data_IF_853822365641
#
_entry.id   IF_853822365641
#
_cell.length_a   1.000
_cell.length_b   1.000
_cell.length_c   1.000
_cell.angle_alpha   90.00
_cell.angle_beta   90.00
_cell.angle_gamma   90.00
#
_symmetry.space_group_name_H-M   'P 1'
#
loop_
_entity.id
_entity.type
_entity.pdbx_description
1 polymer ?
#
# COMPACT_ATOMS: atom_id res chain seq x y z
N UNK A 1 41.11 6.24 35.12
CA UNK A 1 41.44 6.65 33.70
C UNK A 1 40.44 5.74 32.80
N UNK A 2 39.16 5.11 32.65
CA UNK A 2 39.08 4.38 31.58
C UNK A 2 39.47 4.74 30.36
N UNK A 3 39.73 3.93 29.90
CA UNK A 3 39.65 4.72 28.04
C UNK A 3 38.86 3.84 27.24
N UNK A 4 37.89 4.79 27.00
CA UNK A 4 36.51 4.31 26.17
C UNK A 4 37.30 4.03 24.98
N UNK A 5 36.89 2.92 23.86
CA UNK A 5 37.25 2.72 22.51
C UNK A 5 36.62 4.16 21.66
N UNK A 6 37.09 4.41 20.94
CA UNK A 6 36.86 5.58 20.04
C UNK A 6 34.89 5.13 19.33
N UNK A 7 34.21 5.53 19.36
CA UNK A 7 32.96 5.33 18.28
C UNK A 7 33.36 5.23 16.82
N UNK A 8 32.92 3.87 16.44
CA UNK A 8 33.35 3.53 14.88
C UNK A 8 32.25 4.84 14.05
N UNK A 9 32.40 4.98 13.17
CA UNK A 9 31.66 6.13 12.13
C UNK A 9 30.73 5.01 11.69
N UNK A 10 29.28 5.05 11.62
CA UNK A 10 28.47 4.13 10.90
C UNK A 10 28.55 3.92 8.87
N UNK A 11 29.38 4.95 8.58
CA UNK A 11 30.19 5.03 7.22
C UNK A 11 30.33 4.40 6.58
N UNK A 12 31.22 3.07 7.22
CA UNK A 12 32.51 2.42 6.85
C UNK A 12 32.07 1.33 7.15
N UNK A 13 30.98 0.43 7.50
CA UNK A 13 30.59 -0.86 7.65
C UNK A 13 30.06 -1.49 6.36
N UNK A 14 30.07 -2.29 5.94
CA UNK A 14 29.41 -3.54 4.93
C UNK A 14 28.55 -4.65 5.71
N UNK A 15 27.71 -5.25 4.94
CA UNK A 15 27.56 -6.70 5.57
C UNK A 15 27.52 -7.52 4.52
N UNK A 16 28.47 -9.00 4.94
CA UNK A 16 28.22 -9.45 3.72
C UNK A 16 28.45 -10.85 4.68
N UNK A 17 27.44 -11.62 4.07
CA UNK A 17 26.70 -13.34 4.55
C UNK A 17 26.65 -12.62 6.14
N UNK A 18 26.28 -11.75 6.35
CA UNK A 18 25.33 -12.00 8.13
C UNK A 18 26.55 -11.49 8.63
N UNK A 19 27.70 -10.88 8.19
CA UNK A 19 28.75 -10.49 9.32
C UNK A 19 29.23 -9.24 8.77
N UNK A 20 29.06 -8.03 9.94
CA UNK A 20 29.29 -6.25 10.00
C UNK A 20 30.66 -6.46 9.61
N UNK A 21 30.90 -6.22 8.75
CA UNK A 21 32.59 -5.54 8.26
C UNK A 21 32.92 -4.19 8.31
N UNK A 22 33.96 -4.20 9.12
CA UNK A 22 34.60 -2.63 9.15
C UNK A 22 35.25 -2.58 7.62
N UNK A 23 35.12 -1.48 6.44
CA UNK A 23 36.23 -1.63 5.64
C UNK A 23 37.06 -1.30 5.72
N UNK A 24 37.25 -0.18 6.52
CA UNK A 24 38.81 0.59 7.47
C UNK A 24 39.88 -0.60 7.82
N UNK A 25 39.46 -1.36 8.75
CA UNK A 25 40.14 -2.37 9.26
C UNK A 25 40.26 -3.84 9.49
N UNK A 26 39.27 -3.99 8.28
CA UNK A 26 38.55 -5.78 8.22
C UNK A 26 38.59 -6.35 9.47
N UNK A 27 37.90 -5.43 10.43
CA UNK A 27 37.13 -6.50 11.76
C UNK A 27 35.85 -6.93 11.29
N UNK A 28 35.65 -7.78 11.47
CA UNK A 28 34.44 -8.60 11.80
C UNK A 28 33.82 -8.32 12.87
N UNK A 29 33.07 -7.73 13.21
CA UNK A 29 31.60 -7.41 14.32
C UNK A 29 30.44 -8.15 14.21
N UNK A 30 30.47 -9.39 14.83
CA UNK A 30 29.70 -10.11 15.46
C UNK A 30 28.37 -9.58 15.91
N UNK A 31 27.50 -10.08 15.06
CA UNK A 31 26.14 -9.45 16.36
C UNK A 31 26.18 -10.17 17.11
N UNK A 32 25.61 -9.45 18.14
CA UNK A 32 25.09 -10.33 19.78
C UNK A 32 24.68 -10.98 19.37
N UNK A 33 24.34 -12.30 20.72
CA UNK A 33 23.39 -13.20 20.53
C UNK A 33 22.18 -13.03 20.75
N UNK A 34 22.43 -11.80 21.70
CA UNK A 34 21.29 -10.70 22.10
C UNK A 34 20.39 -10.13 21.19
N UNK A 35 20.99 -9.69 19.44
CA UNK A 35 20.42 -9.25 18.49
C UNK A 35 18.86 -10.09 18.16
N UNK A 36 17.82 -9.79 18.57
CA UNK A 36 16.82 -10.28 17.72
C UNK A 36 16.81 -9.75 16.89
N UNK A 37 16.21 -10.98 15.77
CA UNK A 37 16.61 -10.91 14.16
C UNK A 37 15.53 -9.64 14.25
N UNK A 38 15.97 -8.07 13.58
CA UNK A 38 15.68 -7.20 13.37
C UNK A 38 14.56 -8.21 12.04
N UNK A 39 13.28 -8.08 12.46
CA UNK A 39 12.05 -9.00 11.54
C UNK A 39 11.98 -7.82 10.56
N UNK A 40 12.79 -8.16 9.11
CA UNK A 40 13.02 -7.18 8.18
C UNK A 40 11.50 -7.31 7.81
N UNK A 41 11.02 -5.96 7.50
CA UNK A 41 9.43 -5.07 7.11
C UNK A 41 9.58 -5.29 5.48
N UNK A 42 8.64 -6.14 5.16
CA UNK A 42 8.34 -6.30 3.85
C UNK A 42 7.77 -4.94 3.35
N UNK A 43 8.11 -4.53 2.30
CA UNK A 43 7.16 -3.52 1.18
C UNK A 43 5.50 -4.04 0.98
N UNK A 44 5.22 -3.14 1.11
CA UNK A 44 3.74 -3.28 0.79
C UNK A 44 3.02 -3.92 -0.95
N UNK A 45 3.66 -3.58 -1.67
CA UNK A 45 4.08 -3.63 -2.99
C UNK A 45 4.28 -5.11 -3.47
N UNK A 46 5.49 -5.58 -2.33
CA UNK A 46 5.79 -6.90 -2.51
C UNK A 46 5.03 -8.09 -1.81
N UNK A 47 3.64 -7.37 -1.41
CA UNK A 47 2.50 -8.32 -0.89
C UNK A 47 2.06 -9.43 -2.05
N UNK A 48 2.10 -10.48 -2.30
CA UNK A 48 1.71 -11.20 -3.11
C UNK A 48 0.37 -12.42 -2.74
N UNK A 49 0.00 -11.93 -1.34
CA UNK A 49 -1.08 -13.13 -0.56
C UNK A 49 -1.67 -12.19 0.35
N UNK A 50 -2.59 -13.20 0.68
CA UNK A 50 -3.43 -12.54 2.10
C UNK A 50 -2.18 -12.90 3.10
N UNK A 51 -2.27 -14.01 3.45
CA UNK A 51 -0.58 -14.22 4.40
C UNK A 51 0.03 -12.91 4.29
N UNK A 52 0.97 -12.84 3.19
CA UNK A 52 1.80 -11.65 3.14
C UNK A 52 1.13 -10.13 3.56
N UNK A 53 0.15 -10.10 3.09
CA UNK A 53 -0.35 -8.80 3.56
C UNK A 53 -0.75 -8.49 5.41
N UNK A 54 -1.37 -9.78 6.06
CA UNK A 54 -1.22 -10.11 7.48
C UNK A 54 -0.20 -10.13 8.28
N UNK A 55 1.18 -10.53 7.25
CA UNK A 55 2.29 -10.52 8.29
C UNK A 55 2.84 -9.02 8.19
N UNK A 56 2.27 -8.15 6.77
CA UNK A 56 3.04 -6.63 6.68
C UNK A 56 2.18 -5.93 7.95
N UNK A 57 0.90 -6.31 8.01
CA UNK A 57 -0.11 -5.44 8.88
C UNK A 57 0.50 -5.68 10.51
N UNK A 58 0.86 -6.57 11.04
CA UNK A 58 1.79 -6.49 11.88
C UNK A 58 2.94 -5.99 12.24
N UNK A 59 3.76 -5.13 11.09
CA UNK A 59 4.23 -3.88 11.46
C UNK A 59 3.62 -1.90 11.54
N UNK A 60 2.09 -2.30 11.36
CA UNK A 60 1.66 -1.28 11.15
C UNK A 60 0.42 -0.77 12.78
N UNK A 61 1.22 0.02 13.28
CA UNK A 61 -0.01 0.39 14.27
C UNK A 61 -1.23 0.89 13.51
N UNK A 62 -2.02 -0.01 14.26
CA UNK A 62 -3.95 0.08 13.24
C UNK A 62 -4.36 1.31 14.61
N UNK A 63 -3.64 1.91 15.52
CA UNK A 63 -4.16 2.39 16.32
C UNK A 63 -4.40 4.04 15.92
N UNK A 64 -3.38 4.04 15.64
CA UNK A 64 -2.56 5.43 15.14
C UNK A 64 -3.40 6.30 13.43
N UNK A 65 -3.86 4.64 12.71
CA UNK A 65 -4.61 5.10 11.87
C UNK A 65 -5.66 6.05 11.89
N UNK A 66 -6.55 6.66 10.88
CA UNK A 66 -7.18 7.71 10.88
C UNK A 66 -8.48 7.08 11.07
N UNK A 67 -10.07 7.29 11.32
CA UNK A 67 -11.03 6.91 11.80
C UNK A 67 -11.71 6.32 10.30
N UNK A 68 -11.80 5.28 9.97
CA UNK A 68 -12.35 4.66 8.90
C UNK A 68 -14.00 5.37 8.13
N UNK A 69 -13.84 5.99 7.70
CA UNK A 69 -14.90 7.37 7.52
C UNK A 69 -15.26 7.14 5.98
N UNK A 70 -16.64 7.15 5.73
CA UNK A 70 -16.85 7.34 3.87
C UNK A 70 -16.92 8.98 3.49
N UNK A 71 -16.40 10.06 4.26
CA UNK A 71 -16.38 11.35 4.07
C UNK A 71 -15.73 11.59 2.97
N UNK A 72 -14.44 10.98 2.73
CA UNK A 72 -13.67 11.29 1.03
C UNK A 72 -14.80 10.71 0.30
N UNK A 73 -15.48 9.31 0.15
CA UNK A 73 -15.93 9.06 -0.85
C UNK A 73 -17.04 10.15 -1.01
N UNK A 74 -18.08 10.68 0.35
CA UNK A 74 -18.93 11.21 -0.25
C UNK A 74 -18.94 12.64 -0.56
N UNK A 75 -17.82 13.61 -0.46
CA UNK A 75 -16.91 14.57 -0.73
C UNK A 75 -16.67 14.44 -2.16
N UNK A 76 -15.96 13.05 -2.48
CA UNK A 76 -16.01 13.15 -4.12
C UNK A 76 -17.18 12.92 -4.85
N UNK A 77 -18.06 12.15 -4.50
CA UNK A 77 -19.43 12.28 -4.98
C UNK A 77 -19.92 13.41 -5.27
N UNK A 78 -20.25 14.23 -4.30
CA UNK A 78 -20.56 15.70 -4.18
C UNK A 78 -19.46 16.47 -5.01
N UNK A 79 -18.25 16.58 -4.95
CA UNK A 79 -16.62 17.48 -6.19
C UNK A 79 -17.63 17.19 -7.27
N UNK A 80 -17.56 15.63 -7.78
CA UNK A 80 -18.08 15.23 -9.48
C UNK A 80 -19.70 15.44 -9.40
N UNK A 81 -20.16 15.78 -8.84
CA UNK A 81 -21.71 16.30 -8.74
C UNK A 81 -21.85 18.01 -9.36
N UNK A 82 -20.91 18.44 -8.65
CA UNK A 82 -20.76 19.94 -8.78
C UNK A 82 -20.04 20.07 -9.91
N UNK A 83 -18.89 19.29 -10.47
CA UNK A 83 -18.14 19.69 -11.26
C UNK A 83 -19.02 19.57 -12.62
N UNK A 84 -19.90 18.51 -12.97
CA UNK A 84 -20.67 18.39 -13.71
C UNK A 84 -21.64 19.64 -14.09
N UNK A 85 -22.38 19.60 -12.91
CA UNK A 85 -23.69 20.96 -13.19
C UNK A 85 -22.84 21.76 -13.72
N UNK A 86 -21.37 22.17 -13.63
CA UNK A 86 -20.81 23.70 -13.84
C UNK A 86 -19.97 23.42 -15.59
N UNK A 87 -19.81 22.19 -15.77
CA UNK A 87 -18.83 22.10 -17.00
C UNK A 87 -19.78 20.93 -18.19
N UNK A 88 -20.84 20.56 -17.81
CA UNK A 88 -21.98 19.37 -18.43
C UNK A 88 -20.47 18.67 -18.99
N UNK A 89 -19.51 18.37 -18.35
CA UNK A 89 -18.96 16.96 -18.39
C UNK A 89 -19.32 16.14 -17.38
N UNK A 90 -19.44 14.79 -17.82
CA UNK A 90 -20.43 13.64 -17.22
C UNK A 90 -19.01 13.18 -16.49
N UNK A 91 -18.87 13.89 -14.87
CA UNK A 91 -17.98 13.01 -13.90
C UNK A 91 -18.35 12.20 -13.06
N UNK A 92 -19.96 11.76 -13.02
CA UNK A 92 -20.61 11.37 -12.00
C UNK A 92 -20.42 10.36 -11.60
N UNK A 93 -20.04 10.05 -10.43
CA UNK A 93 -20.10 8.98 -9.60
C UNK A 93 -21.74 8.21 -9.75
N UNK A 94 -22.05 7.19 -10.32
CA UNK A 94 -23.52 6.61 -10.59
C UNK A 94 -23.49 6.08 -9.23
N UNK A 95 -24.58 5.69 -8.81
CA UNK A 95 -25.50 4.89 -7.79
C UNK A 95 -25.15 4.10 -7.41
N UNK A 96 -25.17 2.77 -8.59
CA UNK A 96 -24.31 1.26 -8.08
C UNK A 96 -23.18 1.66 -8.12
N UNK A 97 -22.05 2.43 -8.84
CA UNK A 97 -20.70 2.70 -7.95
C UNK A 97 -20.76 3.17 -7.01
N UNK A 98 -21.05 4.40 -6.78
CA UNK A 98 -21.22 4.63 -4.86
C UNK A 98 -21.64 3.55 -3.97
N UNK A 99 -22.69 2.59 -4.13
CA UNK A 99 -22.86 1.44 -3.07
C UNK A 99 -21.72 0.59 -3.51
N UNK A 100 -21.30 -0.17 -4.35
CA UNK A 100 -20.01 -0.46 -4.71
C UNK A 100 -19.02 -0.32 -3.49
N UNK A 101 -18.23 0.83 -4.06
CA UNK A 101 -17.38 1.56 -3.27
C UNK A 101 -17.75 1.46 -2.02
N UNK A 102 -18.97 1.92 -1.26
CA UNK A 102 -19.49 1.75 0.15
C UNK A 102 -19.00 0.43 0.88
N UNK A 103 -19.07 -0.88 0.30
CA UNK A 103 -18.83 -2.17 0.64
C UNK A 103 -17.44 -2.11 0.35
N UNK A 104 -16.51 -1.83 -0.50
CA UNK A 104 -15.22 -2.17 -0.61
C UNK A 104 -14.36 -1.24 0.54
N UNK A 105 -14.95 -0.30 0.76
CA UNK A 105 -14.39 0.59 1.49
C UNK A 105 -14.52 0.00 2.86
N UNK A 106 -15.78 -0.90 4.12
CA UNK A 106 -15.60 -1.46 4.75
C UNK A 106 -14.57 -2.43 4.69
N UNK A 107 -14.22 -2.82 4.03
CA UNK A 107 -13.10 -3.99 3.55
C UNK A 107 -11.75 -3.56 3.80
N UNK A 108 -11.86 -2.36 3.48
CA UNK A 108 -9.73 -2.01 3.42
C UNK A 108 -9.74 -1.56 5.01
N UNK A 109 -8.78 -2.29 5.22
CA UNK A 109 -8.07 -2.34 6.43
C UNK A 109 -6.68 -1.14 6.39
N UNK A 110 -6.21 -0.82 4.99
CA UNK A 110 -4.69 -0.34 5.15
C UNK A 110 -4.85 0.46 4.03
N UNK A 111 -4.29 1.71 4.28
CA UNK A 111 -4.41 2.66 2.93
C UNK A 111 -5.43 2.82 2.12
N UNK A 112 -5.15 2.27 0.88
CA UNK A 112 -6.23 2.13 0.07
C UNK A 112 -6.55 0.49 -0.82
N UNK A 113 -5.59 -0.49 -0.39
CA UNK A 113 -5.51 -1.97 -0.44
C UNK A 113 -6.49 -2.57 0.16
N UNK A 114 -7.03 -4.09 -0.89
CA UNK A 114 -7.03 -5.17 0.11
C UNK A 114 -6.87 -6.15 -0.66
N UNK A 115 -6.54 -7.19 0.29
CA UNK A 115 -6.15 -8.52 0.17
C UNK A 115 -7.35 -9.50 0.22
N UNK A 116 -7.97 -10.18 -0.06
CA UNK A 116 -8.47 -11.51 -0.10
C UNK A 116 -8.49 -12.37 -0.69
N UNK A 117 -9.47 -13.66 -0.75
CA UNK A 117 -9.67 -14.30 -1.79
C UNK A 117 -11.22 -14.18 -2.38
N UNK A 118 -11.38 -14.41 -3.48
CA UNK A 118 -12.42 -14.20 -4.48
C UNK A 118 -13.59 -14.76 -4.05
N UNK A 119 -13.85 -15.59 -2.93
CA UNK A 119 -14.77 -16.35 -2.47
C UNK A 119 -15.38 -15.38 -1.35
N UNK A 120 -14.26 -14.85 0.05
CA UNK A 120 -14.69 -13.74 0.70
C UNK A 120 -15.13 -12.91 0.18
N UNK A 121 -14.82 -12.06 -0.92
CA UNK A 121 -15.14 -10.80 -1.74
C UNK A 121 -16.72 -10.90 -2.18
N UNK A 122 -16.78 -12.34 -2.83
CA UNK A 122 -17.73 -12.71 -3.37
C UNK A 122 -18.86 -11.98 -2.41
N UNK A 123 -18.63 -13.15 -1.60
CA UNK A 123 -19.92 -12.88 0.08
C UNK A 123 -19.93 -11.59 -0.15
N UNK A 124 -18.90 -10.88 0.69
CA UNK A 124 -18.86 -9.51 1.06
C UNK A 124 -19.79 -8.61 0.32
N UNK A 125 -19.70 -8.80 -1.06
CA UNK A 125 -20.30 -7.98 -2.04
C UNK A 125 -21.78 -8.90 -2.46
N UNK A 126 -22.13 -9.89 -1.67
CA UNK A 126 -23.10 -10.39 -1.91
C UNK A 126 -23.61 -10.52 -3.60
N UNK A 127 -22.46 -11.07 -3.91
CA UNK A 127 -22.81 -11.38 -5.65
C UNK A 127 -21.80 -13.10 -5.56
N UNK A 128 -22.23 -14.01 -6.87
CA UNK A 128 -21.49 -15.08 -7.04
C UNK A 128 -20.43 -14.94 -7.47
N UNK A 129 -19.65 -15.63 -7.55
CA UNK A 129 -18.11 -15.75 -7.58
C UNK A 129 -17.78 -15.92 -9.28
N UNK A 130 -18.82 -16.29 -10.18
CA UNK A 130 -18.16 -16.35 -11.70
C UNK A 130 -19.04 -14.79 -12.21
N UNK A 131 -19.85 -13.74 -11.03
CA UNK A 131 -19.86 -12.63 -11.36
C UNK A 131 -19.56 -11.46 -11.06
N UNK A 132 -18.55 -12.27 -9.80
CA UNK A 132 -17.13 -11.17 -9.30
C UNK A 132 -16.78 -10.09 -9.95
N UNK A 133 -15.87 -10.90 -11.51
CA UNK A 133 -15.24 -9.55 -12.31
C UNK A 133 -15.71 -8.95 -13.13
N UNK A 134 -17.37 -9.31 -13.44
CA UNK A 134 -18.17 -8.72 -14.10
C UNK A 134 -18.45 -7.78 -13.22
N UNK A 135 -18.73 -7.29 -11.74
CA UNK A 135 -19.60 -6.71 -10.99
C UNK A 135 -18.16 -5.80 -10.99
N UNK A 136 -16.86 -5.77 -10.46
CA UNK A 136 -15.90 -4.89 -10.69
C UNK A 136 -15.10 -4.19 -11.52
N UNK A 137 -15.69 -5.09 -12.75
CA UNK A 137 -15.22 -3.93 -14.12
C UNK A 137 -15.86 -2.81 -14.27
N UNK A 138 -16.93 -2.85 -13.67
CA UNK A 138 -17.63 -1.16 -13.30
C UNK A 138 -17.02 -0.25 -13.21
N UNK A 139 -16.33 -0.51 -12.02
CA UNK A 139 -15.24 0.15 -11.22
C UNK A 139 -14.07 0.70 -12.11
N UNK A 140 -13.31 -0.35 -12.69
CA UNK A 140 -12.07 -0.64 -13.35
C UNK A 140 -12.16 0.28 -14.38
N UNK A 141 -13.40 0.39 -15.47
CA UNK A 141 -13.59 1.30 -16.07
C UNK A 141 -13.57 1.95 -16.16
N UNK A 142 -14.04 2.42 -15.04
CA UNK A 142 -14.16 4.08 -14.50
C UNK A 142 -12.89 4.53 -13.64
N UNK A 143 -11.60 4.17 -13.83
CA UNK A 143 -10.30 4.40 -13.36
C UNK A 143 -10.60 4.41 -11.86
N UNK A 144 -11.67 3.87 -11.23
CA UNK A 144 -12.09 3.91 -9.78
C UNK A 144 -11.05 2.60 -9.15
N UNK A 145 -10.88 1.61 -10.43
CA UNK A 145 -10.51 0.27 -8.87
C UNK A 145 -9.29 0.14 -9.90
N UNK A 146 -8.30 -0.67 -9.60
CA UNK A 146 -7.48 -1.42 -10.17
C UNK A 146 -7.24 -3.03 -9.09
N UNK A 147 -8.07 -4.11 -10.32
CA UNK A 147 -7.73 -5.26 -9.79
C UNK A 147 -6.58 -6.63 -9.99
N UNK A 148 -5.88 -6.48 -9.42
CA UNK A 148 -5.04 -7.74 -9.75
C UNK A 148 -4.74 -9.02 -9.19
N UNK A 149 -5.34 -10.20 -9.79
CA UNK A 149 -4.97 -11.58 -9.77
C UNK A 149 -3.99 -12.17 -10.33
N UNK A 150 -4.15 -13.68 -10.06
CA UNK A 150 -3.10 -14.81 -10.65
C UNK A 150 -2.86 -14.82 -11.96
N UNK A 151 -4.47 -14.17 -12.72
CA UNK A 151 -3.88 -14.20 -14.14
C UNK A 151 -3.11 -12.96 -14.68
N UNK A 152 -3.41 -11.62 -14.13
CA UNK A 152 -2.43 -10.74 -14.82
C UNK A 152 -1.89 -9.91 -13.67
N UNK A 153 -1.10 -10.53 -12.89
CA UNK A 153 -0.12 -10.06 -11.72
C UNK A 153 0.50 -11.60 -11.47
N UNK A 154 1.14 -10.99 -9.85
CA UNK A 154 1.45 -11.97 -9.42
C UNK A 154 0.71 -11.99 -8.05
N UNK A 155 -0.24 -12.63 -8.02
CA UNK A 155 -1.15 -12.70 -6.97
C UNK A 155 -1.42 -14.29 -6.81
N UNK A 156 -1.55 -15.02 -5.49
CA UNK A 156 -1.95 -16.51 -4.90
C UNK A 156 -2.79 -16.66 -5.88
N UNK A 157 -2.98 -17.85 -6.53
CA UNK A 157 -4.46 -18.38 -7.31
C UNK A 157 -5.39 -18.61 -6.06
N UNK A 158 -6.64 -18.03 -6.49
CA UNK A 158 -7.44 -18.03 -5.61
C UNK A 158 -7.87 -16.64 -5.04
N UNK A 159 -7.03 -15.98 -4.74
CA UNK A 159 -6.53 -14.40 -4.00
C UNK A 159 -7.24 -13.39 -5.22
N UNK A 160 -7.38 -12.31 -4.52
CA UNK A 160 -6.97 -11.33 -5.21
C UNK A 160 -7.05 -9.71 -4.13
N UNK A 161 -6.47 -9.06 -5.30
CA UNK A 161 -6.20 -7.60 -4.82
C UNK A 161 -6.41 -6.59 -5.42
N UNK A 162 -7.43 -5.76 -4.51
CA UNK A 162 -7.39 -4.24 -5.01
C UNK A 162 -7.15 -3.33 -4.63
N UNK A 163 -7.08 -2.13 -5.19
CA UNK A 163 -6.58 -0.96 -5.21
C UNK A 163 -7.43 0.24 -5.71
N UNK A 164 -8.20 0.77 -4.20
CA UNK A 164 -8.97 1.68 -4.71
C UNK A 164 -8.47 3.02 -5.28
N UNK A 165 -9.34 3.53 -5.83
CA UNK A 165 -8.62 5.21 -6.27
C UNK A 165 -8.53 5.96 -4.93
N UNK A 166 -7.11 6.53 -4.30
CA UNK A 166 -6.93 6.96 -3.18
C UNK A 166 -7.83 8.22 -2.48
N UNK A 167 -8.61 8.90 -3.68
CA UNK A 167 -9.65 10.03 -3.75
C UNK A 167 -10.47 9.64 -3.31
N UNK A 168 -11.01 8.55 -3.57
CA UNK A 168 -12.55 7.69 -2.68
C UNK A 168 -11.94 7.00 -1.69
N UNK A 169 -11.16 6.15 -1.27
CA UNK A 169 -11.22 5.35 -0.23
C UNK A 169 -9.34 5.39 0.47
N UNK A 170 -8.99 6.05 1.37
CA UNK A 170 -7.60 6.17 1.70
C UNK A 170 -7.77 6.12 3.20
N UNK A 171 -7.03 5.06 3.99
CA UNK A 171 -6.37 5.17 5.50
C UNK A 171 -5.17 4.88 6.01
N UNK A 172 -5.00 6.49 5.97
CA UNK A 172 -3.60 6.62 6.60
C UNK A 172 -3.10 8.06 6.60
N UNK A 173 -1.91 8.60 6.31
CA UNK A 173 -1.67 10.05 6.56
C UNK A 173 -2.22 10.67 5.47
N UNK A 174 -2.40 11.84 5.54
CA UNK A 174 -2.37 12.92 4.19
C UNK A 174 -1.17 12.96 2.83
N UNK A 175 0.06 13.21 3.71
CA UNK A 175 0.60 13.28 3.00
C UNK A 175 0.94 11.93 2.29
N UNK A 176 0.78 11.06 2.58
CA UNK A 176 1.07 9.39 2.41
C UNK A 176 -0.42 9.29 1.46
N UNK A 177 -1.29 9.53 1.66
CA UNK A 177 -2.17 9.67 0.10
C UNK A 177 -1.76 10.59 -1.01
N UNK A 178 -1.12 11.74 -0.89
CA UNK A 178 -0.73 12.79 -1.58
C UNK A 178 0.29 12.08 -2.33
N UNK A 179 1.35 11.15 -2.04
CA UNK A 179 2.34 10.43 -2.89
C UNK A 179 1.14 9.38 -3.59
N UNK A 180 0.01 8.31 -3.42
CA UNK A 180 -0.74 7.60 -3.84
C UNK A 180 -1.13 8.35 -4.67
N UNK A 181 -2.01 9.49 -4.64
CA UNK A 181 -2.70 10.32 -5.76
C UNK A 181 -1.73 10.15 -6.98
N UNK A 182 -0.30 10.56 -6.81
CA UNK A 182 0.49 11.25 -7.62
C UNK A 182 0.91 9.63 -8.64
N UNK A 183 0.77 8.85 -7.51
CA UNK A 183 1.41 7.66 -8.40
C UNK A 183 -0.11 7.07 -9.27
N UNK A 184 -1.14 7.53 -8.95
CA UNK A 184 -2.32 6.72 -9.49
C UNK A 184 -2.39 7.13 -11.00
N UNK A 185 -1.97 8.76 -10.69
CA UNK A 185 -2.12 9.47 -11.95
C UNK A 185 -0.94 9.59 -13.03
N UNK A 186 0.16 8.84 -12.23
CA UNK A 186 1.29 8.83 -13.36
C UNK A 186 0.99 8.78 -14.71
N UNK A 187 1.57 8.77 -15.33
CA UNK A 187 1.19 8.87 -17.08
C UNK A 187 2.14 7.45 -17.26
N UNK A 188 1.36 6.63 -18.04
CA UNK A 188 2.49 5.27 -18.35
C UNK A 188 3.27 5.53 -19.33
N UNK A 189 3.76 6.73 -20.40
CA UNK A 189 4.48 6.90 -21.20
C UNK A 189 5.66 6.93 -20.62
N UNK A 190 6.81 6.04 -20.13
CA UNK A 190 7.83 6.61 -20.21
C UNK A 190 8.50 5.98 -19.29
N UNK A 191 9.05 4.39 -19.56
CA UNK A 191 10.21 3.95 -18.39
C UNK A 191 10.02 3.07 -16.97
N UNK A 192 8.64 3.08 -16.83
CA UNK A 192 8.48 1.84 -15.82
C UNK A 192 9.70 1.50 -15.30
N UNK A 193 10.32 1.71 -14.18
CA UNK A 193 11.39 0.55 -13.41
C UNK A 193 12.10 1.96 -12.20
N UNK A 194 12.14 3.12 -12.10
CA UNK A 194 13.13 3.49 -11.26
C UNK A 194 12.76 4.59 -10.28
N UNK A 195 11.54 4.77 -10.31
CA UNK A 195 11.15 5.80 -8.57
C UNK A 195 10.70 5.30 -7.53
N UNK A 196 10.17 3.92 -7.39
CA UNK A 196 9.27 3.88 -6.28
C UNK A 196 10.95 2.92 -4.89
N UNK A 197 12.05 3.36 -5.69
CA UNK A 197 13.28 3.18 -4.74
C UNK A 197 13.17 4.68 -3.82
N UNK A 198 13.23 5.46 -4.05
CA UNK A 198 13.21 7.02 -4.09
C UNK A 198 12.52 7.53 -2.18
N UNK A 199 11.22 7.08 -2.45
CA UNK A 199 10.15 7.52 -1.35
C UNK A 199 10.14 6.55 -0.74
N UNK A 200 10.55 4.98 -0.62
CA UNK A 200 10.53 4.29 0.80
C UNK A 200 11.72 4.54 1.69
N UNK A 201 13.33 5.23 1.10
CA UNK A 201 14.35 6.11 1.93
C UNK A 201 14.13 6.81 2.49
N UNK A 202 13.15 7.74 2.06
CA UNK A 202 13.05 9.00 2.99
C UNK A 202 12.00 8.53 4.25
N UNK A 203 11.24 7.53 4.19
CA UNK A 203 10.56 7.48 5.92
C UNK A 203 11.31 6.44 6.60
N UNK A 204 12.48 5.92 6.23
CA UNK A 204 13.10 5.01 7.19
C UNK A 204 14.08 6.22 7.94
N UNK A 205 14.52 7.22 7.19
CA UNK A 205 15.49 8.65 7.55
C UNK A 205 14.18 8.96 9.15
N UNK A 206 13.32 8.99 9.23
CA UNK A 206 12.33 9.82 10.11
C UNK A 206 11.72 9.12 11.06
N UNK A 207 12.08 7.86 10.89
CA UNK A 207 12.20 7.25 12.54
C UNK A 207 13.43 7.66 13.62
N UNK A 208 14.56 8.16 13.10
CA UNK A 208 15.23 8.26 14.05
C UNK A 208 16.05 9.86 14.26
N UNK A 209 15.12 10.23 14.69
CA UNK A 209 14.91 11.78 15.33
C UNK A 209 14.12 12.23 16.74
#
# INVERSE_FOLDING_TARGET
MSNMPPAIPSKNLITVEGLVVDTLTGETHKPSVFSTPADYQPSLSDCRSVDDFERYLKFVDRRKLPAHTLHLLRDEVDYARGVWCRTGIDCRITLPQERLLDKLHQLVVYRNVIFTTQTTLAKALGTAESNLMKKLKVLEEANMLRVTTSRNGNIRTGEIKLVINPRLVFRGSDSTREAYLKDWYRPVDGLSSRLEYANELGQCINMAA
#
